data_IF_934076783486
#
_entry.id   IF_934076783486
#
_cell.length_a   1.000
_cell.length_b   1.000
_cell.length_c   1.000
_cell.angle_alpha   90.00
_cell.angle_beta   90.00
_cell.angle_gamma   90.00
#
_symmetry.space_group_name_H-M   'P 1'
#
loop_
_entity.id
_entity.type
_entity.pdbx_description
1 polymer ?
#
# COMPACT_ATOMS: atom_id res chain seq x y z
N UNK A 1 52.99 -19.24 6.65
CA UNK A 1 51.95 -18.32 6.53
C UNK A 1 50.52 -18.13 5.90
N UNK A 2 49.75 -19.09 5.91
CA UNK A 2 48.86 -18.87 4.93
C UNK A 2 47.98 -17.93 5.43
N UNK A 3 47.86 -16.73 4.50
CA UNK A 3 46.82 -16.06 4.85
C UNK A 3 45.45 -16.24 4.23
N UNK A 4 44.82 -17.02 4.77
CA UNK A 4 43.05 -16.90 4.49
C UNK A 4 42.38 -15.90 4.00
N UNK A 5 42.26 -15.26 2.76
CA UNK A 5 41.52 -14.41 2.27
C UNK A 5 40.13 -14.36 3.06
N UNK A 6 39.45 -13.85 3.32
CA UNK A 6 37.69 -14.53 3.71
C UNK A 6 37.11 -14.47 2.65
N UNK A 7 36.38 -15.21 2.15
CA UNK A 7 35.53 -15.37 0.80
C UNK A 7 34.54 -14.76 0.42
N UNK A 8 34.24 -13.64 0.13
CA UNK A 8 33.29 -12.50 -0.01
C UNK A 8 31.95 -12.69 0.08
N UNK A 9 32.22 -13.89 -0.42
CA UNK A 9 30.66 -14.70 -0.82
C UNK A 9 30.08 -14.92 0.78
N UNK A 10 30.73 -15.43 1.54
CA UNK A 10 30.60 -15.25 3.07
C UNK A 10 30.46 -14.47 3.91
N UNK A 11 30.64 -14.06 3.43
CA UNK A 11 30.79 -12.66 4.33
C UNK A 11 29.09 -11.63 3.77
N UNK A 12 28.81 -11.86 2.48
CA UNK A 12 27.40 -11.52 2.16
C UNK A 12 26.45 -12.26 2.56
N UNK A 13 26.66 -13.66 2.93
CA UNK A 13 25.36 -14.37 3.41
C UNK A 13 25.17 -14.52 4.67
N UNK A 14 26.13 -13.74 5.30
CA UNK A 14 26.03 -13.57 7.08
C UNK A 14 25.25 -12.65 7.34
N UNK A 15 25.85 -11.16 6.51
CA UNK A 15 25.20 -10.00 6.43
C UNK A 15 23.50 -9.98 5.87
N UNK A 16 23.26 -10.81 5.02
CA UNK A 16 22.08 -11.14 4.63
C UNK A 16 21.36 -12.02 5.71
N UNK A 17 21.39 -12.91 6.49
CA UNK A 17 20.91 -13.78 7.70
C UNK A 17 20.50 -12.67 9.08
N UNK A 18 21.30 -11.55 8.85
CA UNK A 18 21.55 -10.66 10.07
C UNK A 18 20.06 -9.41 9.75
N UNK A 19 19.29 -9.25 8.33
CA UNK A 19 19.40 -7.90 8.63
C UNK A 19 17.62 -8.20 9.33
N UNK A 20 17.31 -6.88 10.45
CA UNK A 20 16.67 -7.53 11.49
C UNK A 20 15.50 -6.80 10.96
N UNK A 21 14.23 -7.82 10.89
CA UNK A 21 12.94 -7.40 11.04
C UNK A 21 12.58 -6.17 11.04
N UNK A 22 13.27 -5.47 11.82
CA UNK A 22 12.77 -4.20 12.49
C UNK A 22 13.10 -3.14 11.34
N UNK A 23 14.23 -3.46 10.88
CA UNK A 23 14.64 -2.42 9.24
C UNK A 23 13.40 -2.57 8.47
N UNK A 24 13.00 -3.82 8.21
CA UNK A 24 11.67 -3.98 7.10
C UNK A 24 10.94 -3.13 7.58
N UNK A 25 10.24 -3.23 8.98
CA UNK A 25 8.98 -2.63 9.80
C UNK A 25 9.47 -1.03 9.37
N UNK A 26 10.82 -0.60 10.03
CA UNK A 26 11.09 0.85 9.61
C UNK A 26 11.00 1.26 8.48
N UNK A 27 11.19 0.71 7.18
CA UNK A 27 11.03 0.89 5.72
C UNK A 27 9.49 0.94 5.84
N UNK A 28 8.97 0.40 6.10
CA UNK A 28 7.58 -0.05 5.43
C UNK A 28 6.80 1.38 6.57
N UNK A 29 6.63 1.82 7.34
CA UNK A 29 6.12 2.49 8.28
C UNK A 29 6.61 4.11 7.33
N UNK A 30 7.77 4.09 7.43
CA UNK A 30 8.71 5.53 6.79
C UNK A 30 8.31 6.34 5.22
N UNK A 31 7.98 4.70 4.53
CA UNK A 31 6.97 4.75 2.97
C UNK A 31 5.64 5.15 3.15
N UNK A 32 4.82 4.23 4.40
CA UNK A 32 3.43 4.41 4.31
C UNK A 32 2.69 5.61 5.19
N UNK A 33 3.12 5.65 6.14
CA UNK A 33 2.94 6.45 6.64
C UNK A 33 2.61 7.87 6.57
N UNK A 34 3.58 8.87 6.20
CA UNK A 34 3.68 9.87 5.45
C UNK A 34 2.25 9.87 4.25
N UNK A 35 2.43 8.91 3.45
CA UNK A 35 0.84 8.99 2.45
C UNK A 35 -0.16 8.63 3.13
N UNK A 36 -0.26 8.17 4.13
CA UNK A 36 -1.52 8.03 5.21
C UNK A 36 -2.06 8.96 5.77
N UNK A 37 -1.26 9.86 6.61
CA UNK A 37 -1.94 11.01 6.82
C UNK A 37 -1.21 12.42 6.76
N UNK A 38 -2.25 13.34 7.19
CA UNK A 38 -1.91 14.52 7.04
C UNK A 38 -2.04 15.00 5.20
N UNK A 39 -2.72 14.41 4.33
CA UNK A 39 -2.44 14.55 2.75
C UNK A 39 -4.42 14.60 2.60
N UNK A 40 -4.78 15.40 2.90
CA UNK A 40 -6.71 15.65 2.02
C UNK A 40 -6.04 15.52 0.62
N UNK A 41 -7.52 14.93 -0.17
CA UNK A 41 -7.34 14.49 -1.52
C UNK A 41 -7.84 16.00 -2.39
N UNK A 42 -6.50 16.44 -2.86
CA UNK A 42 -5.93 17.61 -3.44
C UNK A 42 -6.46 17.89 -4.51
N UNK A 43 -6.09 16.90 -5.51
CA UNK A 43 -6.31 17.35 -6.71
C UNK A 43 -6.36 16.27 -7.90
N UNK A 44 -7.69 16.51 -9.27
CA UNK A 44 -7.39 15.96 -9.92
C UNK A 44 -8.15 14.34 -10.01
N UNK A 45 -7.40 13.92 -10.25
CA UNK A 45 -7.51 12.09 -10.27
C UNK A 45 -8.01 11.49 -8.74
N UNK A 46 -6.91 11.91 -7.87
CA UNK A 46 -7.16 11.35 -6.88
C UNK A 46 -8.87 11.68 -6.17
N UNK A 47 -8.86 12.96 -5.87
CA UNK A 47 -10.25 14.12 -5.41
C UNK A 47 -11.14 13.23 -6.28
N UNK A 48 -11.16 13.09 -7.84
CA UNK A 48 -12.35 12.10 -8.43
C UNK A 48 -12.63 10.94 -7.96
N UNK A 49 -11.05 10.12 -8.06
CA UNK A 49 -11.18 9.00 -7.08
C UNK A 49 -12.21 8.63 -5.66
N UNK A 50 -11.65 9.46 -4.93
CA UNK A 50 -12.53 9.51 -3.34
C UNK A 50 -13.75 9.85 -3.83
N UNK A 51 -14.03 11.22 -4.57
CA UNK A 51 -15.42 11.60 -4.55
C UNK A 51 -16.34 10.35 -5.06
N UNK A 52 -15.86 9.64 -5.80
CA UNK A 52 -16.37 8.51 -6.53
C UNK A 52 -16.83 7.21 -5.71
N UNK A 53 -16.14 7.08 -4.71
CA UNK A 53 -15.56 5.92 -3.88
C UNK A 53 -16.70 6.43 -2.47
N UNK A 54 -16.49 7.73 -1.96
CA UNK A 54 -17.79 8.19 -1.33
C UNK A 54 -18.82 8.20 -1.84
N UNK A 55 -19.61 8.44 -3.00
CA UNK A 55 -20.29 8.60 -3.14
C UNK A 55 -21.59 7.12 -3.30
N UNK A 56 -20.18 6.20 -3.89
CA UNK A 56 -20.58 4.71 -3.57
C UNK A 56 -20.65 4.50 -1.92
N UNK A 57 -19.99 4.40 -1.47
CA UNK A 57 -20.27 4.39 0.37
C UNK A 57 -21.58 4.70 0.62
N UNK A 58 -22.21 6.06 0.05
CA UNK A 58 -23.16 7.11 0.73
C UNK A 58 -24.88 6.12 -0.40
N UNK A 59 -24.46 5.27 -0.97
CA UNK A 59 -25.19 5.12 -1.83
C UNK A 59 -26.11 6.09 -2.81
N UNK A 60 -25.05 7.15 -3.35
CA UNK A 60 -25.50 8.36 -4.26
C UNK A 60 -25.59 7.94 -6.08
N UNK A 61 -24.84 6.87 -6.02
CA UNK A 61 -24.29 6.74 -7.41
C UNK A 61 -24.51 4.55 -6.85
N UNK A 62 -24.65 3.89 -8.67
CA UNK A 62 -24.52 2.91 -8.75
C UNK A 62 -23.35 2.27 -8.79
N UNK A 63 -23.31 1.48 -8.29
CA UNK A 63 -21.68 0.57 -7.92
C UNK A 63 -21.30 -0.63 -8.91
N UNK A 64 -22.30 -0.31 -10.16
CA UNK A 64 -21.48 -0.89 -11.55
C UNK A 64 -21.42 0.27 -12.44
N UNK A 65 -22.10 1.38 -12.25
CA UNK A 65 -21.70 2.81 -12.99
C UNK A 65 -21.28 4.02 -11.99
N UNK A 66 -20.42 3.77 -11.66
CA UNK A 66 -19.88 4.98 -11.27
C UNK A 66 -19.81 6.17 -11.72
N UNK A 67 -20.87 7.03 -11.23
CA UNK A 67 -20.81 8.84 -12.16
C UNK A 67 -20.87 9.90 -11.10
N UNK A 68 -19.77 10.73 -10.75
CA UNK A 68 -19.41 11.88 -10.39
C UNK A 68 -19.95 13.27 -10.50
N UNK A 69 -20.74 13.76 -10.13
CA UNK A 69 -22.02 15.15 -11.04
C UNK A 69 -22.64 14.70 -12.39
N UNK A 70 -22.92 13.54 -12.22
CA UNK A 70 -23.93 12.54 -13.80
C UNK A 70 -22.81 12.39 -14.56
N UNK A 71 -21.60 12.51 -14.19
CA UNK A 71 -20.37 12.05 -15.03
C UNK A 71 -20.39 10.54 -15.15
N UNK A 72 -20.39 9.34 -15.77
CA UNK A 72 -19.61 8.36 -15.38
C UNK A 72 -18.11 7.98 -15.82
N UNK A 73 -17.92 7.36 -14.52
CA UNK A 73 -16.28 6.99 -14.91
C UNK A 73 -15.46 6.16 -15.92
N UNK A 74 -14.99 6.55 -16.72
CA UNK A 74 -14.44 5.63 -17.10
C UNK A 74 -13.04 4.27 -16.74
N UNK A 75 -12.83 4.87 -15.19
CA UNK A 75 -11.79 3.98 -14.62
C UNK A 75 -12.27 2.86 -14.14
N UNK A 76 -11.08 1.61 -13.68
CA UNK A 76 -11.63 0.95 -13.36
C UNK A 76 -11.89 0.42 -12.16
N UNK A 77 -13.39 -0.82 -12.23
CA UNK A 77 -14.18 -0.86 -10.61
C UNK A 77 -13.47 -1.02 -9.66
N UNK A 78 -12.73 -1.72 -9.52
CA UNK A 78 -12.11 -2.71 -8.58
C UNK A 78 -11.97 -2.01 -7.44
N UNK A 79 -10.51 -0.60 -7.74
CA UNK A 79 -10.21 -0.03 -6.84
C UNK A 79 -11.39 0.89 -6.20
N UNK A 80 -12.49 1.53 -6.93
CA UNK A 80 -13.43 2.19 -6.29
C UNK A 80 -14.27 1.34 -5.34
N UNK A 81 -14.65 -0.17 -5.58
CA UNK A 81 -15.43 -0.61 -5.04
C UNK A 81 -14.90 -1.20 -3.56
N UNK A 82 -13.44 -1.97 -3.23
CA UNK A 82 -12.38 -1.76 -2.38
C UNK A 82 -12.45 -0.24 -1.50
N UNK A 83 -12.29 0.46 -1.95
CA UNK A 83 -12.68 1.79 -1.07
C UNK A 83 -13.39 2.51 -0.58
N UNK A 84 -14.28 2.45 -1.32
CA UNK A 84 -16.57 2.44 -0.80
C UNK A 84 -16.76 1.32 0.39
N UNK A 85 -16.44 0.12 -0.05
CA UNK A 85 -16.32 -0.66 1.08
C UNK A 85 -16.01 -0.29 2.46
N UNK A 86 -14.41 -0.11 2.57
CA UNK A 86 -13.24 0.25 3.38
C UNK A 86 -14.47 1.99 3.90
N UNK A 87 -14.65 2.91 3.19
CA UNK A 87 -15.74 3.91 3.62
C UNK A 87 -16.52 3.81 4.32
N UNK A 88 -17.51 2.34 4.11
CA UNK A 88 -18.78 2.42 4.21
C UNK A 88 -18.29 1.35 6.23
N UNK A 89 -17.21 0.93 5.69
CA UNK A 89 -17.00 -0.26 7.08
C UNK A 89 -16.75 0.49 8.21
N UNK A 90 -15.66 1.95 8.12
CA UNK A 90 -14.56 2.57 8.65
C UNK A 90 -14.99 3.91 8.97
N UNK A 91 -16.32 4.77 8.39
CA UNK A 91 -16.60 5.69 8.33
C UNK A 91 -17.12 6.25 9.88
N UNK A 92 -17.65 5.28 10.47
CA UNK A 92 -18.49 5.80 11.75
C UNK A 92 -16.94 5.95 12.90
N UNK A 93 -15.79 5.29 12.61
CA UNK A 93 -14.65 5.28 13.29
C UNK A 93 -13.78 5.95 12.82
N UNK A 94 -13.57 6.18 11.60
CA UNK A 94 -12.25 6.52 10.88
C UNK A 94 -12.42 7.92 10.19
N UNK A 95 -11.88 9.22 9.85
CA UNK A 95 -12.37 9.96 8.78
C UNK A 95 -12.10 9.27 7.28
N UNK A 96 -13.36 9.28 6.24
CA UNK A 96 -13.74 8.94 4.81
C UNK A 96 -12.35 8.75 4.38
N UNK A 97 -11.80 9.66 4.42
CA UNK A 97 -10.11 9.99 3.44
C UNK A 97 -9.21 8.63 3.98
N UNK A 98 -9.35 8.60 5.41
CA UNK A 98 -8.06 8.11 5.55
C UNK A 98 -8.88 6.40 5.50
N UNK A 99 -9.78 5.90 5.86
CA UNK A 99 -10.37 5.15 5.44
C UNK A 99 -10.46 4.39 3.85
N UNK A 100 -10.55 5.33 2.98
CA UNK A 100 -10.28 5.09 1.44
C UNK A 100 -9.04 4.40 0.78
N UNK A 101 -7.96 5.27 1.72
CA UNK A 101 -6.70 4.90 1.64
C UNK A 101 -6.50 3.48 2.72
N UNK A 102 -6.73 3.35 3.69
CA UNK A 102 -6.46 1.55 4.52
C UNK A 102 -6.45 0.47 3.85
N UNK A 103 -7.29 0.30 2.45
CA UNK A 103 -6.80 -0.91 2.03
C UNK A 103 -5.51 -0.60 1.06
N UNK A 104 -5.30 -0.07 0.47
CA UNK A 104 -4.46 0.40 -0.24
C UNK A 104 -2.74 0.45 0.27
N UNK A 105 -2.99 1.22 1.82
CA UNK A 105 -1.89 1.22 2.55
C UNK A 105 -1.37 -0.52 2.55
N UNK A 106 -2.48 -1.41 2.71
CA UNK A 106 -2.25 -2.60 3.05
C UNK A 106 -1.92 -3.20 2.34
N UNK A 107 -2.55 -3.36 1.00
CA UNK A 107 -1.58 -3.67 -0.30
C UNK A 107 -0.54 -3.40 -0.11
N UNK A 108 -0.08 -2.33 0.04
CA UNK A 108 1.60 -1.70 -0.43
C UNK A 108 2.63 -2.15 0.19
N UNK A 109 2.29 -2.29 1.76
CA UNK A 109 2.71 -2.92 2.88
C UNK A 109 3.02 -4.32 2.87
N UNK A 110 2.15 -5.35 2.26
CA UNK A 110 1.94 -6.58 1.83
C UNK A 110 2.68 -6.82 0.61
N UNK A 111 2.78 -5.92 -0.70
CA UNK A 111 4.11 -5.84 -1.76
C UNK A 111 5.22 -5.65 -1.15
N UNK A 112 5.99 -4.79 -0.34
CA UNK A 112 7.08 -4.66 0.40
C UNK A 112 7.32 -5.79 0.91
N UNK A 113 6.70 -5.69 1.88
CA UNK A 113 7.35 -7.60 1.94
C UNK A 113 7.05 -8.70 1.66
N UNK A 114 6.38 -8.79 0.25
CA UNK A 114 6.50 -9.93 -0.64
C UNK A 114 8.14 -9.73 -1.09
N UNK A 115 7.94 -8.23 -2.14
CA UNK A 115 9.40 -7.89 -2.57
C UNK A 115 10.84 -8.58 -1.29
N UNK A 116 10.52 -8.10 -0.53
CA UNK A 116 11.59 -8.33 0.65
C UNK A 116 12.22 -9.74 0.61
N UNK A 117 11.02 -10.72 1.10
CA UNK A 117 10.81 -12.46 1.45
C UNK A 117 11.18 -12.72 0.22
N UNK A 118 11.23 -12.21 -1.28
CA UNK A 118 11.62 -12.80 -2.57
C UNK A 118 13.10 -12.67 -2.46
N UNK A 119 13.18 -11.59 -1.98
CA UNK A 119 14.94 -11.08 -2.25
C UNK A 119 15.73 -11.76 -1.81
N UNK A 120 15.35 -12.12 -0.04
CA UNK A 120 15.78 -12.64 0.91
C UNK A 120 15.78 -14.37 0.35
N UNK A 121 15.02 -14.73 -0.04
CA UNK A 121 15.20 -16.34 -0.52
C UNK A 121 15.53 -16.27 -1.88
N UNK A 122 15.96 -15.52 -2.91
CA UNK A 122 16.98 -15.61 -3.84
C UNK A 122 18.19 -15.58 -3.46
N UNK A 123 19.00 -14.55 -2.59
CA UNK A 123 20.13 -14.33 -1.72
C UNK A 123 20.66 -15.85 -1.49
N UNK A 124 19.19 -16.67 -0.93
CA UNK A 124 20.13 -17.34 0.15
C UNK A 124 19.86 -18.95 -1.27
N UNK A 125 19.73 -18.98 -2.25
CA UNK A 125 19.82 -19.85 -3.28
C UNK A 125 21.31 -19.69 -4.51
N UNK A 126 21.74 -18.74 -4.24
CA UNK A 126 23.10 -18.46 -4.64
C UNK A 126 24.39 -19.18 -3.76
#
# INVERSE_FOLDING_TARGET
MNSVTPNPALVTQQAVQRLPRVLLLLFCAAYVLPGMFGRDPWRGADLNAFGQMLAMAEGRTSWLIPALGGVPTEASLLPHWIGAISIAALSPWLDAAVAARLPFALLLVLTLAAVWYACFNLAQTE
#
